data_IF_010638745609
#
_entry.id   IF_010638745609
#
_cell.length_a   1.000
_cell.length_b   1.000
_cell.length_c   1.000
_cell.angle_alpha   90.00
_cell.angle_beta   90.00
_cell.angle_gamma   90.00
#
_symmetry.space_group_name_H-M   'P 1'
#
loop_
_entity.id
_entity.type
_entity.pdbx_description
1 polymer ?
#
# COMPACT_ATOMS: atom_id res chain seq x y z
N UNK A 1 42.37 2.98 -41.16
CA UNK A 1 41.62 1.42 -40.52
C UNK A 1 40.99 2.10 -39.08
N UNK A 2 38.88 1.72 -39.83
CA UNK A 2 38.26 2.62 -39.04
C UNK A 2 37.73 1.68 -37.72
N UNK A 3 37.76 2.69 -36.88
CA UNK A 3 36.38 2.80 -35.90
C UNK A 3 36.10 4.41 -35.28
N UNK A 4 34.45 4.43 -36.48
CA UNK A 4 33.82 4.52 -36.45
C UNK A 4 33.26 3.96 -34.98
N UNK A 5 32.79 5.13 -34.11
CA UNK A 5 31.74 5.18 -33.25
C UNK A 5 32.29 6.22 -32.15
N UNK A 6 32.18 7.77 -33.18
CA UNK A 6 31.98 8.73 -31.82
C UNK A 6 30.87 8.44 -30.80
N UNK A 7 31.17 7.75 -29.72
CA UNK A 7 29.95 7.92 -28.53
C UNK A 7 29.50 9.13 -28.26
N UNK A 8 28.64 9.25 -29.05
CA UNK A 8 28.13 10.77 -28.75
C UNK A 8 27.66 10.82 -27.55
N UNK A 9 28.23 12.18 -26.80
CA UNK A 9 28.09 12.39 -25.45
C UNK A 9 26.55 12.44 -25.22
N UNK A 10 25.73 11.60 -25.09
CA UNK A 10 23.92 11.74 -24.55
C UNK A 10 24.48 13.31 -23.52
N UNK A 11 23.69 14.19 -24.50
CA UNK A 11 23.25 15.21 -24.38
C UNK A 11 22.67 15.84 -23.47
N UNK A 12 23.33 17.10 -22.86
CA UNK A 12 21.63 17.53 -21.32
C UNK A 12 20.46 17.56 -21.24
N UNK A 13 20.44 17.55 -23.20
CA UNK A 13 18.86 17.85 -23.92
C UNK A 13 18.44 16.13 -23.43
N UNK A 14 19.23 15.29 -23.97
CA UNK A 14 18.51 13.71 -23.31
C UNK A 14 17.86 13.56 -21.80
N UNK A 15 18.92 13.79 -21.11
CA UNK A 15 18.88 13.97 -20.19
C UNK A 15 17.67 14.96 -19.36
N UNK A 16 17.39 15.86 -19.46
CA UNK A 16 16.24 16.73 -19.47
C UNK A 16 15.17 16.02 -19.91
N UNK A 17 14.77 15.84 -21.57
CA UNK A 17 13.62 15.07 -21.83
C UNK A 17 13.58 13.73 -20.96
N UNK A 18 14.00 13.09 -20.58
CA UNK A 18 13.82 11.99 -19.68
C UNK A 18 13.42 12.24 -18.96
N UNK A 19 14.23 13.32 -17.45
CA UNK A 19 13.24 13.75 -16.66
C UNK A 19 12.16 14.52 -16.46
N UNK A 20 12.08 15.51 -17.99
CA UNK A 20 10.76 15.79 -18.02
C UNK A 20 9.41 14.71 -18.25
N UNK A 21 10.46 13.69 -18.99
CA UNK A 21 8.85 12.37 -18.86
C UNK A 21 8.75 11.70 -17.75
N UNK A 22 9.88 11.67 -16.76
CA UNK A 22 9.93 10.72 -15.85
C UNK A 22 8.49 11.75 -14.54
N UNK A 23 9.05 13.54 -14.78
CA UNK A 23 8.35 13.65 -14.10
C UNK A 23 6.22 14.12 -14.34
N UNK A 24 5.86 13.39 -15.39
CA UNK A 24 4.87 13.37 -16.22
C UNK A 24 4.11 11.89 -14.98
N UNK A 25 4.75 10.95 -14.10
CA UNK A 25 4.74 10.26 -13.60
C UNK A 25 4.46 10.88 -12.18
N UNK A 26 2.85 10.90 -11.58
CA UNK A 26 2.58 11.20 -10.34
C UNK A 26 1.44 10.58 -10.32
N UNK A 27 1.24 10.55 -8.59
CA UNK A 27 0.27 9.53 -7.92
C UNK A 27 -0.60 9.33 -8.04
N UNK A 28 -1.43 10.44 -8.84
CA UNK A 28 -2.71 10.31 -9.06
C UNK A 28 -2.75 9.55 -11.00
N UNK A 29 -1.86 9.58 -11.53
CA UNK A 29 -1.73 8.99 -12.78
C UNK A 29 -1.49 7.56 -12.07
N UNK A 30 -0.85 6.98 -11.24
CA UNK A 30 -0.68 5.84 -10.53
C UNK A 30 -1.60 5.29 -10.27
N UNK A 31 -2.99 6.12 -9.39
CA UNK A 31 -4.41 5.70 -8.99
C UNK A 31 -5.15 5.38 -9.67
N UNK A 32 -5.06 6.47 -11.58
CA UNK A 32 -5.86 5.87 -12.45
C UNK A 32 -5.93 4.98 -13.20
N UNK A 33 -4.34 4.63 -13.41
CA UNK A 33 -4.24 3.44 -14.12
C UNK A 33 -4.80 2.41 -13.84
N UNK A 34 -4.87 1.61 -14.69
CA UNK A 34 -5.99 -0.02 -14.40
C UNK A 34 -5.31 -0.91 -15.31
N UNK A 35 -3.69 -1.30 -15.73
CA UNK A 35 -3.28 -2.20 -16.38
C UNK A 35 -1.95 -2.45 -15.50
N UNK A 36 -2.30 -3.80 -14.68
CA UNK A 36 -0.95 -4.15 -13.94
C UNK A 36 0.56 -4.14 -14.66
N UNK A 37 0.69 -4.29 -16.01
CA UNK A 37 1.72 -4.22 -16.88
C UNK A 37 2.63 -2.85 -16.26
N UNK A 38 1.61 -2.18 -16.94
CA UNK A 38 2.22 -1.10 -16.54
C UNK A 38 2.92 -0.23 -15.20
N UNK A 39 2.32 -0.56 -14.36
CA UNK A 39 2.29 -0.26 -13.10
C UNK A 39 3.86 -1.15 -12.90
N UNK A 40 4.09 -2.54 -13.08
CA UNK A 40 5.19 -3.81 -12.80
C UNK A 40 6.38 -2.82 -13.52
N UNK A 41 6.27 -2.53 -14.65
CA UNK A 41 6.97 -1.55 -15.80
C UNK A 41 7.66 -0.75 -14.99
N UNK A 42 6.77 0.33 -14.26
CA UNK A 42 6.83 1.74 -13.19
C UNK A 42 7.36 1.31 -12.13
N UNK A 43 7.44 0.10 -11.42
CA UNK A 43 7.77 -0.82 -10.79
C UNK A 43 9.60 -0.92 -10.31
N UNK A 44 9.82 -1.69 -11.63
CA UNK A 44 10.86 -1.82 -11.94
C UNK A 44 11.76 -0.79 -12.28
N UNK A 45 11.13 0.63 -13.29
CA UNK A 45 12.05 1.90 -13.37
C UNK A 45 12.30 2.52 -12.35
N UNK A 46 11.28 2.45 -10.84
CA UNK A 46 11.25 3.18 -9.66
C UNK A 46 12.96 2.76 -8.73
N UNK A 47 12.45 0.96 -8.73
CA UNK A 47 13.45 0.34 -8.29
C UNK A 47 15.18 0.72 -8.58
N UNK A 48 14.94 0.79 -10.12
CA UNK A 48 16.16 0.49 -10.72
C UNK A 48 16.90 1.94 -10.53
N UNK A 49 16.04 2.90 -10.69
CA UNK A 49 16.64 4.30 -10.23
C UNK A 49 17.52 4.90 -9.31
N UNK A 50 17.71 3.97 -8.38
CA UNK A 50 18.10 3.27 -7.03
C UNK A 50 19.59 3.25 -7.49
N UNK A 51 20.00 2.40 -8.53
CA UNK A 51 21.32 1.55 -8.69
C UNK A 51 21.93 2.69 -9.77
N UNK A 52 21.53 3.93 -10.03
CA UNK A 52 22.07 4.94 -10.98
C UNK A 52 22.06 4.38 -12.16
N UNK A 53 21.76 3.05 -12.46
CA UNK A 53 21.86 2.98 -14.20
C UNK A 53 20.91 3.24 -14.93
N UNK A 54 20.17 3.94 -14.34
CA UNK A 54 18.64 4.69 -15.08
C UNK A 54 19.69 6.29 -15.38
N UNK A 55 20.39 6.27 -15.99
CA UNK A 55 20.88 8.20 -16.31
C UNK A 55 19.83 9.39 -16.64
N UNK A 56 19.90 9.91 -15.56
CA UNK A 56 18.88 10.80 -15.29
C UNK A 56 17.58 11.30 -14.49
N UNK A 57 17.38 9.39 -14.57
CA UNK A 57 16.05 9.12 -13.74
C UNK A 57 16.50 9.22 -12.20
N UNK A 58 17.81 8.98 -11.64
CA UNK A 58 17.95 9.24 -10.49
C UNK A 58 17.88 10.59 -10.05
N UNK A 59 17.81 11.27 -10.58
CA UNK A 59 17.79 12.91 -10.89
C UNK A 59 16.34 13.47 -11.06
N UNK A 60 15.63 12.50 -11.49
CA UNK A 60 13.98 13.35 -11.85
C UNK A 60 13.69 13.30 -10.34
N UNK A 61 13.58 12.43 -9.54
CA UNK A 61 13.14 12.45 -8.18
C UNK A 61 14.02 12.46 -6.57
N UNK A 62 13.33 13.15 -5.61
CA UNK A 62 14.10 12.96 -4.94
C UNK A 62 13.66 11.40 -4.10
N UNK A 63 14.84 11.21 -2.74
CA UNK A 63 14.15 10.18 -2.29
C UNK A 63 12.96 9.81 -2.03
N UNK A 64 12.34 10.74 -1.19
CA UNK A 64 11.12 10.94 -0.21
C UNK A 64 9.92 10.71 -1.68
N UNK A 65 10.02 11.45 -2.47
CA UNK A 65 9.05 11.41 -3.98
C UNK A 65 9.48 10.01 -4.17
N UNK A 66 10.66 9.17 -4.46
CA UNK A 66 10.46 8.09 -5.15
C UNK A 66 9.56 7.10 -4.11
N UNK A 67 10.02 7.06 -3.10
CA UNK A 67 9.52 6.05 -2.06
C UNK A 67 7.97 6.65 -1.85
N UNK A 68 7.38 7.68 -2.33
CA UNK A 68 5.79 7.78 -2.27
C UNK A 68 5.15 6.83 -3.89
N UNK A 69 5.85 7.12 -5.05
CA UNK A 69 5.17 6.93 -5.85
C UNK A 69 5.49 5.41 -5.54
N UNK A 70 6.83 4.68 -5.33
CA UNK A 70 6.52 3.54 -5.20
C UNK A 70 5.68 2.83 -4.49
N UNK A 71 5.40 3.04 -3.08
CA UNK A 71 4.10 2.73 -2.22
C UNK A 71 2.82 2.84 -3.28
N UNK A 72 2.49 4.03 -3.74
CA UNK A 72 1.59 3.87 -4.40
C UNK A 72 1.58 2.91 -5.43
N UNK A 73 2.27 2.93 -6.43
CA UNK A 73 2.24 2.03 -7.54
C UNK A 73 1.68 0.25 -6.81
N UNK A 74 2.91 0.04 -5.44
CA UNK A 74 2.19 -1.28 -4.96
C UNK A 74 1.02 -1.57 -4.24
N UNK A 75 0.37 -0.19 -4.41
CA UNK A 75 -1.17 -0.72 -3.43
C UNK A 75 -2.02 -0.60 -4.26
N UNK A 76 -1.46 -0.07 -5.92
CA UNK A 76 -2.17 -0.02 -6.64
C UNK A 76 -2.64 -1.14 -7.59
N UNK A 77 -1.73 -1.96 -7.59
CA UNK A 77 -1.09 -3.49 -8.29
C UNK A 77 -2.07 -4.17 -6.90
N UNK A 78 -1.92 -4.11 -6.22
CA UNK A 78 -2.68 -4.73 -4.92
C UNK A 78 -3.98 -4.56 -5.49
N UNK A 79 -4.48 -3.11 -5.32
CA UNK A 79 -6.11 -3.13 -5.63
C UNK A 79 -6.52 -3.61 -6.50
N UNK A 80 -5.88 -3.96 -8.33
CA UNK A 80 -6.07 -4.14 -9.15
C UNK A 80 -6.08 -6.02 -9.23
N UNK A 81 -5.06 -6.32 -8.40
CA UNK A 81 -5.19 -7.55 -8.09
C UNK A 81 -6.64 -8.26 -7.07
N UNK A 82 -7.22 -7.65 -6.40
CA UNK A 82 -8.42 -7.25 -5.55
C UNK A 82 -9.65 -7.58 -6.63
N UNK A 83 -9.63 -7.34 -7.58
CA UNK A 83 -10.88 -6.38 -8.67
C UNK A 83 -10.95 -5.21 -7.71
N UNK A 84 -10.33 -4.54 -7.28
CA UNK A 84 -10.80 -3.54 -6.17
C UNK A 84 -10.30 -1.79 -7.35
N UNK A 85 -11.49 -1.05 -7.62
CA UNK A 85 -10.67 0.38 -7.60
C UNK A 85 -10.31 1.64 -6.88
N UNK A 86 -10.56 1.46 -5.30
CA UNK A 86 -10.34 2.01 -4.43
C UNK A 86 -9.52 1.32 -2.94
N UNK A 87 -9.12 2.03 -2.25
CA UNK A 87 -9.18 1.31 -0.74
C UNK A 87 -10.17 0.82 0.07
N UNK A 88 -10.61 -0.49 0.45
CA UNK A 88 -11.88 -0.36 1.60
C UNK A 88 -11.37 1.18 2.40
N UNK A 89 -12.72 1.96 2.87
CA UNK A 89 -12.96 2.88 3.62
C UNK A 89 -12.88 1.55 4.97
N UNK A 90 -12.20 2.76 6.34
CA UNK A 90 -12.12 2.19 7.28
C UNK A 90 -13.23 2.14 8.00
N UNK A 91 -14.31 0.94 8.43
CA UNK A 91 -15.19 0.87 8.88
C UNK A 91 -15.07 1.87 10.25
N UNK A 92 -16.28 1.61 11.22
CA UNK A 92 -16.36 1.98 12.03
C UNK A 92 -15.27 1.32 13.22
N UNK A 93 -14.91 1.76 14.21
CA UNK A 93 -14.14 1.40 14.90
C UNK A 93 -14.89 -0.27 15.56
N UNK A 94 -13.86 -1.30 15.97
CA UNK A 94 -14.91 -2.20 16.46
C UNK A 94 -15.41 -2.06 17.73
N UNK A 95 -16.50 -2.41 17.89
CA UNK A 95 -17.37 -2.09 19.23
C UNK A 95 -17.47 -3.54 19.32
N UNK A 96 -16.77 -3.81 20.91
CA UNK A 96 -17.22 -4.92 20.87
C UNK A 96 -18.65 -5.44 21.88
N UNK A 97 -19.65 -4.07 22.46
CA UNK A 97 -20.69 -4.33 23.04
C UNK A 97 -21.44 -4.82 21.55
N UNK A 98 -21.31 -4.45 20.53
CA UNK A 98 -21.91 -5.27 19.40
C UNK A 98 -21.94 -6.34 18.57
N UNK A 99 -20.79 -7.45 19.41
CA UNK A 99 -20.51 -8.69 18.81
C UNK A 99 -21.37 -9.49 19.50
N UNK A 100 -21.69 -10.27 17.93
CA UNK A 100 -21.90 -11.72 18.95
C UNK A 100 -21.42 -12.46 19.54
N UNK A 101 -21.54 -13.64 20.69
CA UNK A 101 -20.95 -14.18 21.22
C UNK A 101 -20.21 -14.91 20.68
N UNK A 102 -20.06 -15.75 20.31
CA UNK A 102 -19.27 -16.32 19.09
C UNK A 102 -18.51 -15.63 18.41
N UNK A 103 -18.57 -14.47 17.72
CA UNK A 103 -17.63 -13.72 17.20
C UNK A 103 -16.94 -13.00 18.34
N UNK A 104 -17.21 -12.72 19.32
CA UNK A 104 -16.47 -12.27 20.62
C UNK A 104 -15.95 -13.21 20.93
N UNK A 105 -15.59 -14.58 20.80
CA UNK A 105 -14.74 -15.76 21.54
C UNK A 105 -13.68 -16.15 19.95
N UNK A 106 -14.38 -16.10 19.04
CA UNK A 106 -13.55 -15.84 17.84
C UNK A 106 -12.33 -15.32 17.68
N UNK A 107 -12.53 -13.71 18.16
CA UNK A 107 -11.38 -12.70 17.53
C UNK A 107 -10.62 -12.49 19.16
N UNK A 108 -11.24 -13.11 20.31
CA UNK A 108 -10.11 -13.22 21.45
C UNK A 108 -8.82 -14.11 21.15
N UNK A 109 -9.20 -14.63 20.23
CA UNK A 109 -7.99 -16.26 19.96
C UNK A 109 -7.51 -15.88 19.11
N UNK A 110 -8.09 -14.87 18.20
CA UNK A 110 -7.25 -14.66 16.73
C UNK A 110 -6.95 -13.40 16.63
N UNK A 111 -6.85 -12.28 17.14
CA UNK A 111 -6.29 -11.14 16.87
C UNK A 111 -5.52 -10.17 17.73
N UNK A 112 -4.26 -10.37 16.25
CA UNK A 112 -3.25 -9.92 16.66
C UNK A 112 -2.92 -8.58 17.79
N UNK A 113 -3.94 -7.62 17.96
CA UNK A 113 -3.76 -6.48 18.84
C UNK A 113 -3.83 -7.19 20.19
N UNK A 114 -3.02 -7.21 21.16
CA UNK A 114 -3.52 -7.74 22.21
C UNK A 114 -4.61 -6.73 23.49
N UNK A 115 -4.44 -5.09 22.87
CA UNK A 115 -5.21 -3.97 23.58
C UNK A 115 -6.51 -4.33 23.17
N UNK A 116 -6.36 -4.60 21.84
CA UNK A 116 -8.12 -5.29 21.44
C UNK A 116 -8.78 -6.57 22.27
N UNK A 117 -7.62 -7.51 22.30
CA UNK A 117 -8.15 -8.85 22.93
C UNK A 117 -8.72 -8.29 24.67
N UNK A 118 -8.05 -7.62 25.33
CA UNK A 118 -8.17 -6.82 26.46
C UNK A 118 -9.32 -6.91 26.73
N UNK A 119 -9.63 -5.21 25.76
CA UNK A 119 -11.47 -5.02 25.79
C UNK A 119 -12.35 -5.82 25.33
N UNK A 120 -12.04 -7.34 24.61
CA UNK A 120 -12.88 -8.09 24.28
C UNK A 120 -12.98 -9.10 25.31
N UNK A 121 -12.09 -9.30 26.14
CA UNK A 121 -12.12 -10.00 27.64
C UNK A 121 -12.57 -9.38 28.66
N UNK A 122 -12.66 -8.35 28.89
CA UNK A 122 -13.62 -7.44 29.26
C UNK A 122 -14.95 -7.41 29.38
N UNK A 123 -15.57 -7.28 28.02
CA UNK A 123 -16.71 -7.00 27.47
C UNK A 123 -17.19 -9.06 27.67
N UNK A 124 -16.65 -9.71 27.37
CA UNK A 124 -16.83 -11.31 27.63
C UNK A 124 -16.93 -11.50 29.38
N UNK A 125 -16.48 -10.95 29.95
CA UNK A 125 -16.39 -11.21 31.60
C UNK A 125 -17.60 -10.34 31.68
N UNK A 126 -18.11 -9.35 31.56
CA UNK A 126 -19.23 -8.69 31.50
C UNK A 126 -20.68 -9.04 31.32
N UNK A 127 -20.40 -9.79 30.12
CA UNK A 127 -21.70 -10.94 29.94
C UNK A 127 -21.93 -11.85 30.54
N UNK A 128 -21.19 -12.85 31.34
CA UNK A 128 -21.00 -13.94 31.73
C UNK A 128 -21.23 -13.36 33.19
N UNK A 129 -20.86 -11.93 34.10
CA UNK A 129 -21.82 -11.62 35.28
C UNK A 129 -22.88 -11.35 35.30
N UNK A 130 -23.54 -10.73 34.33
CA UNK A 130 -24.43 -10.10 33.83
C UNK A 130 -25.90 -11.42 33.73
N UNK A 131 -25.37 -12.21 33.15
CA UNK A 131 -26.30 -13.71 33.29
C UNK A 131 -26.39 -14.75 34.61
N UNK A 132 -25.24 -14.95 35.38
CA UNK A 132 -24.98 -15.23 36.48
C UNK A 132 -26.02 -13.98 37.55
N UNK A 133 -26.18 -12.75 37.04
CA UNK A 133 -27.33 -11.88 37.88
C UNK A 133 -28.71 -12.21 37.97
N UNK A 134 -28.72 -12.56 36.30
CA UNK A 134 -30.17 -12.40 35.43
C UNK A 134 -30.86 -13.77 35.32
N UNK A 135 -29.99 -14.90 35.77
CA UNK A 135 -30.39 -16.31 35.56
C UNK A 135 -30.45 -16.73 34.37
N UNK A 136 -30.48 -18.23 34.05
CA UNK A 136 -30.79 -18.43 32.63
C UNK A 136 -32.49 -17.52 32.41
N UNK A 137 -32.72 -17.58 31.40
CA UNK A 137 -34.20 -17.28 30.65
C UNK A 137 -34.50 -18.75 30.69
N UNK A 138 -35.67 -19.03 30.93
CA UNK A 138 -36.35 -20.37 30.84
C UNK A 138 -36.68 -20.92 29.71
#
# INVERSE_FOLDING_TARGET
MNHLFAIEALSSDHYARTRGTARTLTVDRIRECRHDDDLARCEAMLVQAKQGWLYGLDRAFTKAERGELLVEVRNRRQLIKLGRSAPKSKGPRLDPTRLPAEALIRLIQSHPDIEVVKRLRAERDRRGALQTITGPEP
#
